data_IF_194238390908
#
_entry.id   IF_194238390908
#
_cell.length_a   1.000
_cell.length_b   1.000
_cell.length_c   1.000
_cell.angle_alpha   90.00
_cell.angle_beta   90.00
_cell.angle_gamma   90.00
#
_symmetry.space_group_name_H-M   'P 1'
#
loop_
_entity.id
_entity.type
_entity.pdbx_description
1 polymer ?
#
# COMPACT_ATOMS: atom_id res chain seq x y z
N UNK A 1 15.68 2.13 -7.02
CA UNK A 1 14.18 2.21 -6.44
C UNK A 1 14.33 0.30 -5.38
N UNK A 2 14.13 1.03 -4.25
CA UNK A 2 13.52 -0.22 -3.09
C UNK A 2 12.19 -0.95 -3.68
N UNK A 3 12.19 -2.30 -3.19
CA UNK A 3 10.85 -2.67 -3.54
C UNK A 3 9.30 -2.14 -3.27
N UNK A 4 9.73 -1.84 -1.87
CA UNK A 4 8.61 -1.16 -1.29
C UNK A 4 8.40 -0.10 -1.41
N UNK A 5 8.99 0.97 -1.94
CA UNK A 5 9.18 2.42 -2.48
C UNK A 5 8.63 1.63 -3.96
N UNK A 6 8.52 0.66 -4.53
CA UNK A 6 7.77 0.65 -5.87
C UNK A 6 6.34 0.72 -5.54
N UNK A 7 5.98 -0.39 -4.50
CA UNK A 7 4.55 -0.87 -4.03
C UNK A 7 3.91 0.78 -3.46
N UNK A 8 4.60 1.29 -3.26
CA UNK A 8 3.91 2.87 -2.59
C UNK A 8 3.55 3.67 -3.59
N UNK A 9 4.46 3.86 -4.73
CA UNK A 9 4.11 4.35 -5.70
C UNK A 9 3.15 3.47 -6.76
N UNK A 10 2.96 2.13 -6.99
CA UNK A 10 2.14 1.58 -7.51
C UNK A 10 0.33 2.06 -6.98
N UNK A 11 0.30 1.91 -5.65
CA UNK A 11 -0.93 2.32 -5.12
C UNK A 11 -1.49 3.47 -4.74
N UNK A 12 -0.42 4.27 -5.04
CA UNK A 12 -0.56 6.01 -4.83
C UNK A 12 -0.84 5.90 -6.47
N UNK A 13 -0.38 5.78 -7.49
CA UNK A 13 -0.84 5.85 -8.42
C UNK A 13 -2.31 4.85 -8.43
N UNK A 14 -2.71 4.13 -8.20
CA UNK A 14 -3.72 3.75 -8.59
C UNK A 14 -5.36 4.48 -7.30
N UNK A 15 -4.45 5.30 -6.05
CA UNK A 15 -5.77 6.17 -5.60
C UNK A 15 -5.58 7.32 -6.92
N UNK A 16 -4.52 7.98 -7.25
CA UNK A 16 -4.11 9.01 -8.20
C UNK A 16 -5.57 8.64 -9.43
N UNK A 17 -5.80 7.60 -10.06
CA UNK A 17 -6.49 7.33 -11.21
C UNK A 17 -7.51 6.87 -10.83
N UNK A 18 -8.17 6.79 -9.60
CA UNK A 18 -9.63 6.64 -8.57
C UNK A 18 -9.77 5.44 -8.95
N UNK A 19 -9.41 4.32 -8.79
CA UNK A 19 -9.18 2.83 -8.34
C UNK A 19 -9.39 2.73 -6.97
N UNK A 20 -8.70 3.45 -6.12
CA UNK A 20 -9.25 3.59 -4.68
C UNK A 20 -9.60 4.89 -4.26
N UNK A 21 -10.78 5.02 -3.77
CA UNK A 21 -11.44 6.16 -3.09
C UNK A 21 -11.59 6.23 -1.66
N UNK A 22 -11.30 7.66 -1.01
CA UNK A 22 -11.44 7.86 0.44
C UNK A 22 -12.33 6.76 0.62
N UNK A 23 -12.12 6.43 2.09
CA UNK A 23 -12.80 5.47 2.70
C UNK A 23 -12.95 3.80 1.86
N UNK A 24 -12.34 3.73 0.32
CA UNK A 24 -12.26 2.47 0.36
C UNK A 24 -10.74 1.25 1.30
N UNK A 25 -11.11 0.10 1.58
CA UNK A 25 -10.41 -0.55 1.91
C UNK A 25 -9.28 -1.09 1.32
N UNK A 26 -7.73 -0.64 1.38
CA UNK A 26 -6.84 -1.66 0.97
C UNK A 26 -6.69 -2.57 1.15
N UNK A 27 -5.90 -3.96 0.41
CA UNK A 27 -5.90 -4.95 0.73
C UNK A 27 -5.05 -5.36 2.67
N UNK A 28 -5.19 -6.00 3.08
CA UNK A 28 -4.31 -6.55 4.19
C UNK A 28 -3.01 -6.63 3.64
N UNK A 29 -2.27 -6.57 4.71
CA UNK A 29 -0.82 -6.77 4.61
C UNK A 29 -0.67 -8.21 4.30
N UNK A 30 -1.25 -9.52 4.78
CA UNK A 30 -1.35 -10.81 4.36
C UNK A 30 -2.27 -10.66 2.96
N UNK A 31 -2.79 -10.50 2.09
CA UNK A 31 -3.51 -10.11 1.12
C UNK A 31 -2.30 -9.82 -0.09
N UNK A 32 -1.95 -8.34 -0.05
CA UNK A 32 -0.98 -8.20 -0.39
C UNK A 32 0.17 -8.74 -0.34
N UNK A 33 0.80 -9.39 0.38
CA UNK A 33 1.49 -10.29 0.34
C UNK A 33 1.30 -11.21 -0.70
N UNK A 34 -0.08 -12.14 -0.32
CA UNK A 34 -0.14 -13.02 -1.44
C UNK A 34 -0.49 -12.68 -2.63
N UNK A 35 -1.02 -11.46 -3.14
CA UNK A 35 -1.03 -10.33 -4.51
C UNK A 35 0.17 -10.37 -4.98
N UNK A 36 1.09 -9.54 -4.16
CA UNK A 36 2.30 -9.12 -4.73
C UNK A 36 3.45 -10.09 -4.97
N UNK A 37 3.71 -11.37 -3.90
CA UNK A 37 4.45 -12.30 -3.62
C UNK A 37 5.88 -11.46 -3.52
N UNK A 38 5.48 -10.60 -2.60
CA UNK A 38 6.55 -9.69 -1.84
C UNK A 38 7.07 -10.44 -0.08
N UNK A 39 7.89 -10.09 0.35
CA UNK A 39 7.62 -9.98 1.59
C UNK A 39 6.86 -9.35 2.32
N UNK A 40 6.50 -9.69 3.59
CA UNK A 40 5.73 -9.10 4.63
C UNK A 40 6.35 -7.36 5.04
N UNK A 41 7.94 -8.07 4.84
CA UNK A 41 8.24 -6.57 5.77
C UNK A 41 8.09 -5.50 4.78
N UNK A 42 8.38 -5.80 3.26
CA UNK A 42 8.42 -5.15 2.17
C UNK A 42 7.00 -4.07 2.21
N UNK A 43 5.87 -5.41 2.48
CA UNK A 43 4.73 -4.95 1.87
C UNK A 43 4.29 -3.75 3.07
N UNK A 44 4.61 -4.19 4.39
CA UNK A 44 4.52 -3.25 5.54
C UNK A 44 5.54 -1.78 5.34
N UNK A 45 6.58 -1.75 5.42
CA UNK A 45 7.10 -0.75 4.97
C UNK A 45 6.50 0.40 3.71
N UNK A 46 6.13 -0.28 2.76
CA UNK A 46 4.86 0.25 1.68
C UNK A 46 3.85 0.97 2.11
N UNK A 47 3.19 0.29 3.23
CA UNK A 47 1.96 0.69 3.74
C UNK A 47 2.38 1.61 4.67
N UNK A 48 3.27 1.57 5.73
CA UNK A 48 3.58 2.73 6.40
C UNK A 48 4.33 4.10 5.85
N UNK A 49 4.56 4.12 4.76
CA UNK A 49 5.08 4.91 3.98
C UNK A 49 4.29 5.90 3.67
N UNK A 50 3.27 5.28 2.69
CA UNK A 50 1.68 5.69 2.60
C UNK A 50 0.92 6.22 3.48
N UNK A 51 1.03 6.02 4.76
CA UNK A 51 0.58 6.24 6.05
C UNK A 51 1.01 7.64 6.53
N UNK A 52 2.47 7.51 6.48
CA UNK A 52 3.53 8.96 6.53
C UNK A 52 2.96 9.70 6.00
N UNK A 53 2.88 9.61 4.60
CA UNK A 53 2.21 10.31 3.55
C UNK A 53 0.78 11.14 3.88
N UNK A 54 -0.15 10.44 4.82
CA UNK A 54 -1.37 10.49 4.76
C UNK A 54 -2.01 10.21 3.71
N UNK A 55 -1.90 9.42 2.92
CA UNK A 55 -2.73 8.74 2.22
C UNK A 55 -3.36 7.38 2.45
N UNK A 56 -3.59 7.05 3.24
CA UNK A 56 -3.83 5.67 4.17
C UNK A 56 -3.94 5.75 5.53
N UNK A 57 -5.03 5.59 6.00
CA UNK A 57 -4.42 5.12 7.56
C UNK A 57 -4.82 3.93 7.74
N UNK A 58 -4.12 3.17 8.82
CA UNK A 58 -4.47 2.05 9.70
C UNK A 58 -5.39 2.30 10.40
N UNK A 59 -6.22 1.03 10.27
CA UNK A 59 -7.47 1.03 11.46
C UNK A 59 -7.38 -0.55 12.04
N UNK A 60 -7.07 -0.38 13.60
CA UNK A 60 -7.67 -1.71 14.25
C UNK A 60 -9.25 -2.53 14.14
#
# INVERSE_FOLDING_TARGET
MKKYQRLAEQIREQIASGVWQPGDRLPSLREQVASSGMSFMTVGHAYQLLESQGRIIARP
#
